data_IF_937527120179
#
_entry.id   IF_937527120179
#
_cell.length_a   1.000
_cell.length_b   1.000
_cell.length_c   1.000
_cell.angle_alpha   90.00
_cell.angle_beta   90.00
_cell.angle_gamma   90.00
#
_symmetry.space_group_name_H-M   'P 1'
#
loop_
_entity.id
_entity.type
_entity.pdbx_description
1 polymer ?
#
# COMPACT_ATOMS: atom_id res chain seq x y z
N UNK A 1 12.64 25.70 -7.07
CA UNK A 1 11.41 26.13 -6.89
C UNK A 1 11.10 26.42 -5.50
N UNK A 2 10.45 27.64 -5.55
CA UNK A 2 9.93 28.08 -4.17
C UNK A 2 8.09 27.43 -3.70
N UNK A 3 7.84 26.91 -2.73
CA UNK A 3 6.78 26.55 -2.80
C UNK A 3 5.90 27.17 -2.74
N UNK A 4 4.84 27.00 -2.88
CA UNK A 4 3.28 28.38 -2.60
C UNK A 4 3.18 27.94 -1.32
N UNK A 5 1.96 29.29 -0.54
CA UNK A 5 1.84 28.87 0.85
C UNK A 5 1.10 27.60 0.92
N UNK A 6 0.15 26.99 -0.18
CA UNK A 6 -0.43 26.69 0.36
C UNK A 6 0.11 25.00 -0.25
N UNK A 7 1.18 24.59 -0.70
CA UNK A 7 1.47 23.68 -0.90
C UNK A 7 2.74 23.21 0.21
N UNK A 8 3.00 24.92 0.68
CA UNK A 8 3.74 24.29 2.43
C UNK A 8 2.66 24.00 3.59
N UNK A 9 1.77 24.56 3.40
CA UNK A 9 0.41 24.23 4.49
C UNK A 9 0.32 22.66 4.49
N UNK A 10 0.21 21.90 2.97
CA UNK A 10 -0.26 20.55 2.73
C UNK A 10 0.95 20.01 2.89
N UNK A 11 2.28 20.30 2.87
CA UNK A 11 3.28 19.70 3.68
C UNK A 11 3.29 19.27 4.93
N UNK A 12 2.58 20.76 5.56
CA UNK A 12 2.72 20.32 7.36
C UNK A 12 1.91 19.66 8.02
N UNK A 13 0.67 19.48 7.26
CA UNK A 13 -0.45 18.65 7.61
C UNK A 13 -0.40 17.13 7.16
N UNK A 14 0.29 16.89 6.23
CA UNK A 14 0.74 15.39 5.47
C UNK A 14 1.75 14.78 6.76
N UNK A 15 3.26 15.48 7.01
CA UNK A 15 3.83 15.28 8.33
C UNK A 15 3.30 15.23 9.22
N UNK A 16 1.91 15.63 9.74
CA UNK A 16 1.72 15.44 11.05
C UNK A 16 0.61 13.96 10.72
N UNK A 17 -0.14 14.01 10.17
CA UNK A 17 -0.75 12.93 9.45
C UNK A 17 -0.07 11.68 9.59
N UNK A 18 1.50 11.81 9.07
CA UNK A 18 2.45 10.50 9.02
C UNK A 18 3.04 10.45 10.38
N UNK A 19 3.45 11.46 11.47
CA UNK A 19 3.11 10.91 12.43
C UNK A 19 2.58 10.76 13.14
N UNK A 20 0.82 10.93 13.39
CA UNK A 20 0.08 9.77 13.86
C UNK A 20 -0.12 8.03 13.37
N UNK A 21 -0.25 8.02 12.54
CA UNK A 21 -0.68 7.01 11.65
C UNK A 21 0.39 6.01 10.65
N UNK A 22 1.26 6.45 10.40
CA UNK A 22 2.34 5.76 9.70
C UNK A 22 2.88 4.30 10.61
N UNK A 23 2.90 3.27 9.89
CA UNK A 23 3.05 2.18 10.12
C UNK A 23 4.64 1.55 9.92
N UNK A 24 5.08 0.96 9.99
CA UNK A 24 6.16 0.15 9.43
C UNK A 24 6.03 -1.06 7.97
N UNK A 25 6.01 -0.84 7.28
CA UNK A 25 6.33 -1.34 5.86
C UNK A 25 7.08 -2.33 5.57
N UNK A 26 7.34 -3.53 5.10
CA UNK A 26 8.68 -3.57 4.95
C UNK A 26 8.39 -4.44 3.52
N UNK A 27 9.26 -3.61 2.50
CA UNK A 27 8.94 -4.45 1.12
C UNK A 27 10.49 -5.64 0.71
N UNK A 28 9.76 -6.02 0.57
CA UNK A 28 9.95 -7.71 -0.14
C UNK A 28 10.51 -7.91 -1.42
N UNK A 29 11.31 -7.43 -1.97
CA UNK A 29 11.22 -7.89 -3.39
C UNK A 29 10.96 -8.63 -4.28
N UNK A 30 9.87 -9.16 -5.60
CA UNK A 30 9.83 -9.97 -6.10
C UNK A 30 10.54 -10.39 -7.51
N UNK A 31 10.52 -11.29 -8.35
CA UNK A 31 11.18 -11.24 -9.53
C UNK A 31 9.98 -11.53 -10.36
N UNK A 32 9.87 -10.40 -11.57
CA UNK A 32 8.61 -10.47 -12.42
C UNK A 32 9.16 -12.07 -13.06
N UNK A 33 7.87 -12.56 -13.16
CA UNK A 33 7.47 -13.69 -13.81
C UNK A 33 6.28 -14.98 -13.86
N UNK A 34 6.26 -16.17 -13.79
CA UNK A 34 5.36 -16.92 -13.25
C UNK A 34 5.66 -17.36 -12.02
N UNK A 35 6.95 -17.52 -11.48
CA UNK A 35 6.80 -18.35 -10.45
C UNK A 35 7.37 -17.21 -9.47
N UNK A 36 6.58 -17.05 -8.61
CA UNK A 36 6.77 -15.68 -7.22
C UNK A 36 8.35 -16.35 -6.38
N UNK A 37 9.24 -15.67 -7.04
CA UNK A 37 10.43 -15.87 -6.76
C UNK A 37 10.93 -14.70 -6.22
N UNK A 38 11.90 -14.56 -4.86
CA UNK A 38 12.55 -13.41 -4.28
C UNK A 38 13.33 -13.08 -5.05
N UNK A 39 13.57 -11.92 -5.79
CA UNK A 39 14.69 -10.77 -5.84
C UNK A 39 15.92 -10.50 -5.65
N UNK A 40 16.35 -11.23 -5.26
CA UNK A 40 17.86 -11.06 -4.80
C UNK A 40 19.03 -9.97 -5.44
N UNK A 41 18.42 -9.57 -6.28
CA UNK A 41 19.57 -7.79 -6.74
C UNK A 41 18.93 -7.11 -6.32
N UNK A 42 17.85 -6.92 -5.39
CA UNK A 42 17.46 -5.82 -4.47
C UNK A 42 17.34 -6.34 -2.87
N UNK A 43 17.39 -5.13 -2.55
CA UNK A 43 17.05 -5.71 -0.83
C UNK A 43 16.09 -5.35 -0.49
N UNK A 44 16.11 -6.33 0.10
CA UNK A 44 14.60 -6.20 1.45
C UNK A 44 14.93 -5.04 2.20
N UNK A 45 13.89 -4.11 2.56
CA UNK A 45 13.77 -2.59 3.59
C UNK A 45 12.87 -2.50 4.36
N UNK A 46 12.96 -1.70 5.30
CA UNK A 46 11.88 -1.09 6.00
C UNK A 46 11.73 0.45 5.84
N UNK A 47 10.19 0.51 5.53
CA UNK A 47 9.65 2.37 5.34
C UNK A 47 8.30 2.53 6.14
N UNK A 48 8.50 3.50 6.37
CA UNK A 48 7.25 3.96 7.40
C UNK A 48 6.79 4.70 6.19
N UNK A 49 5.32 4.07 6.25
CA UNK A 49 4.47 4.13 5.49
C UNK A 49 2.55 4.48 5.99
N UNK A 50 1.75 5.29 5.32
CA UNK A 50 0.71 5.16 5.77
C UNK A 50 -0.11 4.23 5.44
N UNK A 51 -1.04 3.29 6.27
CA UNK A 51 -1.51 1.90 5.40
C UNK A 51 -3.32 2.33 5.10
N UNK A 52 -3.84 2.17 4.23
CA UNK A 52 -4.98 3.01 4.25
C UNK A 52 -5.88 0.65 3.70
N UNK A 53 -7.03 0.70 4.50
CA UNK A 53 -7.67 -0.74 4.44
C UNK A 53 -9.35 -0.29 4.21
N UNK A 54 -9.62 0.08 3.34
CA UNK A 54 -11.12 -0.18 2.77
C UNK A 54 -11.41 -1.26 2.24
N UNK A 55 -12.92 -2.06 3.66
CA UNK A 55 -13.37 -2.69 3.32
C UNK A 55 -14.45 -2.43 2.33
N UNK A 56 -14.28 -3.09 1.26
CA UNK A 56 -15.69 -3.17 0.89
C UNK A 56 -16.85 -4.19 0.90
N UNK A 57 -17.52 -3.96 1.42
CA UNK A 57 -18.72 -4.76 2.14
C UNK A 57 -19.90 -5.25 0.84
N UNK A 58 -19.20 -5.76 0.02
CA UNK A 58 -20.08 -6.74 -1.36
C UNK A 58 -21.74 -7.17 -0.93
N UNK A 59 -22.66 -6.92 -0.77
CA UNK A 59 -23.54 -7.28 -0.89
C UNK A 59 -23.75 -8.26 -1.94
N UNK A 60 -24.23 -9.51 -1.38
CA UNK A 60 -24.18 -10.41 -2.71
C UNK A 60 -25.53 -10.23 -2.89
N UNK A 61 -25.83 -9.23 -4.86
CA UNK A 61 -27.33 -9.68 -4.93
C UNK A 61 -27.61 -11.09 -5.07
N UNK A 62 -28.25 -11.77 -4.19
CA UNK A 62 -29.18 -13.03 -4.36
C UNK A 62 -30.07 -12.74 -5.27
N UNK A 63 -30.11 -13.41 -6.29
CA UNK A 63 -31.59 -13.94 -6.51
C UNK A 63 -31.54 -15.66 -6.35
N UNK A 64 -31.95 -16.16 -5.59
CA UNK A 64 -31.94 -17.27 -5.42
C UNK A 64 -32.81 -17.57 -3.76
N UNK A 65 -34.18 -17.79 -3.11
CA UNK A 65 -35.04 -17.65 -2.30
C UNK A 65 -34.50 -18.95 -1.58
N UNK A 66 -32.98 -18.95 -0.77
CA UNK A 66 -33.35 -19.58 0.81
C UNK A 66 -31.59 -19.11 1.06
N UNK A 67 -32.16 -18.85 3.19
CA UNK A 67 -31.04 -18.79 3.87
C UNK A 67 -29.93 -18.01 4.10
N UNK A 68 -29.09 -16.97 4.51
CA UNK A 68 -28.09 -17.06 4.73
C UNK A 68 -27.32 -15.92 4.18
N UNK A 69 -28.02 -15.01 4.16
CA UNK A 69 -26.80 -13.35 3.60
C UNK A 69 -25.79 -13.51 4.33
N UNK A 70 -24.46 -14.46 3.90
CA UNK A 70 -23.35 -13.94 4.61
C UNK A 70 -23.03 -12.91 3.93
N UNK A 71 -22.63 -11.88 4.37
CA UNK A 71 -22.13 -10.45 3.54
C UNK A 71 -20.64 -11.19 3.50
N UNK A 72 -20.11 -11.39 2.07
CA UNK A 72 -18.88 -11.84 1.87
C UNK A 72 -18.23 -10.61 1.53
N UNK A 73 -16.86 -10.47 2.53
CA UNK A 73 -15.51 -9.26 2.39
C UNK A 73 -14.85 -9.89 0.73
N UNK A 74 -15.51 -9.37 -0.29
CA UNK A 74 -14.71 -9.80 -1.70
C UNK A 74 -13.88 -8.86 -1.86
N UNK A 75 -13.87 -7.75 -1.40
CA UNK A 75 -12.42 -6.69 -2.51
C UNK A 75 -11.97 -5.65 -0.91
N UNK A 76 -11.00 -5.71 -0.48
CA UNK A 76 -10.16 -4.92 0.37
C UNK A 76 -9.06 -4.29 -0.58
N UNK A 77 -9.89 -2.97 -0.37
CA UNK A 77 -9.08 -1.94 -1.01
C UNK A 77 -7.83 -1.29 -0.42
N UNK A 78 -6.76 -2.04 -0.78
CA UNK A 78 -5.16 -1.57 0.11
C UNK A 78 -4.65 -0.46 -0.72
N UNK A 79 -4.69 0.42 0.03
CA UNK A 79 -3.29 1.73 -0.39
C UNK A 79 -1.80 1.61 0.60
N UNK A 80 -1.10 2.09 0.45
CA UNK A 80 0.03 2.27 0.82
C UNK A 80 0.56 3.68 0.57
N UNK A 81 0.68 4.61 1.27
CA UNK A 81 1.27 6.10 0.27
C UNK A 81 2.78 6.33 1.81
N UNK A 82 3.84 5.99 0.55
CA UNK A 82 4.59 6.86 1.55
C UNK A 82 5.80 7.98 0.67
N UNK A 83 5.98 9.08 1.66
CA UNK A 83 6.39 10.15 0.83
C UNK A 83 8.31 9.27 -0.17
N UNK A 84 8.54 10.58 -0.63
CA UNK A 84 9.48 10.24 -2.03
C UNK A 84 10.77 9.92 -0.80
N UNK A 85 11.35 10.71 0.13
CA UNK A 85 11.61 11.03 1.25
C UNK A 85 12.19 9.56 1.82
N UNK A 86 11.34 8.87 2.48
CA UNK A 86 11.26 7.36 2.87
C UNK A 86 11.58 7.02 2.31
N UNK A 87 11.03 6.27 0.85
CA UNK A 87 11.46 5.52 -0.56
C UNK A 87 13.14 5.95 -0.88
N UNK A 88 13.75 7.07 -1.07
CA UNK A 88 14.82 7.25 -1.93
C UNK A 88 14.74 7.50 -2.94
N UNK A 89 15.91 6.84 -4.17
CA UNK A 89 15.69 7.06 -5.34
C UNK A 89 14.26 6.26 -5.90
N UNK A 90 14.33 6.68 -6.93
CA UNK A 90 13.03 5.76 -7.96
C UNK A 90 13.59 4.42 -8.22
N UNK A 91 14.68 4.43 -8.73
CA UNK A 91 15.16 2.58 -8.60
C UNK A 91 14.97 2.25 -7.59
N UNK A 92 15.11 2.20 -6.69
CA UNK A 92 14.51 1.33 -5.38
C UNK A 92 13.30 1.96 -4.38
N UNK A 93 12.09 2.52 -5.46
CA UNK A 93 10.75 2.11 -4.94
C UNK A 93 10.62 0.62 -5.41
N UNK A 94 8.78 0.26 -4.48
CA UNK A 94 8.50 -0.87 -4.99
C UNK A 94 7.75 -0.97 -6.77
N UNK A 95 7.75 -2.19 -6.87
CA UNK A 95 7.63 -2.14 -8.12
C UNK A 95 6.03 -3.49 -8.03
N UNK A 96 5.82 -2.85 -9.38
CA UNK A 96 4.16 -4.21 -9.49
C UNK A 96 4.65 -5.58 -9.38
N UNK A 97 4.23 -6.24 -8.19
CA UNK A 97 4.45 -7.82 -7.92
C UNK A 97 5.57 -7.88 -6.51
N UNK A 98 6.19 -6.70 -6.27
CA UNK A 98 6.77 -6.67 -5.18
C UNK A 98 5.65 -7.07 -4.02
N UNK A 99 5.93 -7.36 -2.85
CA UNK A 99 5.26 -7.80 -1.86
C UNK A 99 5.80 -6.77 -0.94
N UNK A 100 4.96 -6.35 0.16
CA UNK A 100 4.37 -5.21 1.04
C UNK A 100 3.74 -5.82 2.11
N UNK A 101 4.79 -5.89 2.90
CA UNK A 101 4.19 -6.49 4.92
C UNK A 101 4.22 -5.75 5.64
N UNK A 102 2.45 -5.44 6.23
CA UNK A 102 2.51 -4.97 7.33
C UNK A 102 3.16 -5.00 8.56
N UNK A 103 4.18 -4.68 8.96
CA UNK A 103 4.73 -5.05 10.53
C UNK A 103 4.62 -4.57 11.45
N UNK A 104 3.15 -3.67 11.77
CA UNK A 104 2.69 -3.18 12.77
C UNK A 104 1.32 -3.98 13.07
N UNK A 105 0.70 -4.54 12.25
CA UNK A 105 -0.60 -5.02 12.28
C UNK A 105 -0.09 -7.02 12.45
N UNK A 106 -1.40 -7.33 13.57
CA UNK A 106 -1.31 -8.49 13.97
C UNK A 106 -1.39 -10.13 12.76
N UNK A 107 -0.59 -10.66 12.20
CA UNK A 107 -0.58 -11.30 11.77
C UNK A 107 0.63 -11.46 10.86
N UNK A 108 1.03 -10.23 10.63
CA UNK A 108 2.25 -9.55 9.60
C UNK A 108 1.29 -9.46 8.04
N UNK A 109 0.04 -8.99 7.63
CA UNK A 109 -0.45 -9.54 6.57
C UNK A 109 1.06 -9.49 5.37
N UNK A 110 0.53 -9.66 4.17
CA UNK A 110 1.15 -9.36 3.34
C UNK A 110 0.47 -9.30 1.99
N UNK A 111 0.55 -7.78 0.95
CA UNK A 111 0.14 -7.53 -0.36
C UNK A 111 0.79 -7.15 -1.27
N UNK A 112 0.61 -7.95 -2.52
CA UNK A 112 1.28 -7.57 -3.48
C UNK A 112 1.13 -6.36 -4.16
N UNK A 113 2.10 -5.51 -4.63
CA UNK A 113 2.02 -4.32 -5.39
C UNK A 113 1.27 -4.34 -6.95
N UNK A 114 -0.20 -3.74 -6.81
CA UNK A 114 -1.01 -4.00 -8.21
C UNK A 114 -0.58 -2.86 -8.88
N UNK A 115 -0.42 -1.33 -8.32
CA UNK A 115 -0.05 -0.62 -9.24
C UNK A 115 0.97 0.62 -8.43
N UNK A 116 1.75 0.96 -9.16
CA UNK A 116 2.68 2.53 -8.65
C UNK A 116 2.12 3.68 -8.44
N UNK A 117 1.28 5.08 -8.06
CA UNK A 117 1.10 6.34 -8.32
C UNK A 117 1.89 6.97 -7.52
N UNK A 118 2.71 7.75 -8.16
CA UNK A 118 3.52 9.20 -8.19
C UNK A 118 2.38 9.88 -7.96
N UNK A 119 2.16 11.03 -6.47
CA UNK A 119 0.77 12.07 -6.53
C UNK A 119 1.38 13.02 -7.41
N UNK A 120 2.78 13.71 -7.70
CA UNK A 120 3.24 14.54 -7.71
C UNK A 120 3.22 15.60 -7.06
N UNK A 121 2.83 15.54 -5.73
CA UNK A 121 3.00 16.46 -4.23
C UNK A 121 3.93 15.46 -3.27
N UNK A 122 4.93 14.93 -3.59
CA UNK A 122 5.98 14.55 -2.90
C UNK A 122 5.77 12.95 -2.03
N UNK A 123 4.59 12.35 -2.61
CA UNK A 123 4.42 11.02 -2.37
C UNK A 123 4.27 9.98 -3.23
N UNK A 124 4.16 8.47 -3.18
CA UNK A 124 4.11 7.70 -3.80
C UNK A 124 2.73 6.72 -3.27
N UNK A 125 1.81 6.21 -3.93
CA UNK A 125 0.91 5.76 -3.83
C UNK A 125 1.03 4.24 -4.20
N UNK A 126 1.10 2.94 -3.52
CA UNK A 126 0.96 2.01 -4.03
C UNK A 126 -0.45 0.87 -3.79
N UNK A 127 -1.18 1.01 -4.62
CA UNK A 127 -2.49 -0.17 -4.42
C UNK A 127 -2.03 -1.43 -4.31
N UNK A 128 -2.11 -1.90 -3.65
CA UNK A 128 -2.28 -3.52 -3.33
C UNK A 128 -3.29 -4.45 -3.50
N UNK A 129 -2.58 -5.60 -4.02
CA UNK A 129 -3.82 -7.27 -3.36
C UNK A 129 -3.48 -7.68 -2.71
N UNK A 130 -4.03 -8.31 -2.12
CA UNK A 130 -4.14 -9.51 -0.47
C UNK A 130 -3.52 -10.59 -1.83
N UNK A 131 -2.22 -11.33 -0.73
CA UNK A 131 -1.61 -12.30 -1.29
C UNK A 131 -2.65 -13.37 -0.87
N UNK A 132 -3.05 -14.86 -1.70
CA UNK A 132 -3.79 -15.46 -1.23
C UNK A 132 -3.31 -17.05 -0.88
#
# INVERSE_FOLDING_TARGET
MALTPFAQLEKRISASVDRLNAERVGIEPRLRGPTVAADTSRAARTITAVVDIKPVLATTRSSSRYNGAEATVNAEDVHVSATVDALGEASTWPRVGDHLRMLDRDGSPVASVSKVDPDGMGRVVFKLSWVK
#
